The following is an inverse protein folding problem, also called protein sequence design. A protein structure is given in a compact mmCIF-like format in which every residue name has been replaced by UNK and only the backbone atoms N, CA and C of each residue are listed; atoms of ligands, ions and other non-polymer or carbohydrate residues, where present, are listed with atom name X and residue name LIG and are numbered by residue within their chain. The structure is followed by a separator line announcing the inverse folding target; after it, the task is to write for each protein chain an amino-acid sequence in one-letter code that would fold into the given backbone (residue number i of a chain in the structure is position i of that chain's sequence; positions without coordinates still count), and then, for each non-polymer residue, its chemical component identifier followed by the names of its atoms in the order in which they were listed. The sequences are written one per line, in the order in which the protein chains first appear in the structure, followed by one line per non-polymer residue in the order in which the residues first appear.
data_IF_066575233521
#
_entry.id   IF_066575233521
#
_cell.length_a   1.000
_cell.length_b   1.000
_cell.length_c   1.000
_cell.angle_alpha   90.00
_cell.angle_beta   90.00
_cell.angle_gamma   90.00
#
_symmetry.space_group_name_H-M   'P 1'
#
loop_
_entity.id
_entity.type
_entity.pdbx_description
1 polymer ?
#
# COMPACT_ATOMS: atom_id res chain seq x y z
N UNK A 1 5.48 -1.71 -24.99
CA UNK A 1 6.25 -2.06 -24.09
C UNK A 1 6.66 -0.70 -23.15
N UNK A 2 5.89 -0.20 -22.43
CA UNK A 2 6.15 1.36 -21.61
C UNK A 2 6.65 0.74 -20.38
N UNK A 3 7.50 0.45 -20.13
CA UNK A 3 8.47 0.10 -18.69
C UNK A 3 8.11 1.41 -17.63
N UNK A 4 7.59 0.73 -16.67
CA UNK A 4 7.18 1.54 -15.31
C UNK A 4 8.52 2.34 -15.31
N UNK A 5 9.43 3.07 -15.82
CA UNK A 5 10.71 3.90 -15.18
C UNK A 5 10.05 4.43 -14.31
N UNK A 6 10.39 3.71 -12.93
CA UNK A 6 10.68 4.65 -11.40
C UNK A 6 11.77 6.12 -11.97
N UNK A 7 11.07 6.96 -11.57
CA UNK A 7 11.81 8.11 -11.91
C UNK A 7 12.75 8.16 -10.67
N UNK A 8 13.55 7.57 -11.11
CA UNK A 8 14.99 7.72 -10.15
C UNK A 8 15.77 9.03 -9.83
N UNK A 9 14.14 10.15 -9.32
CA UNK A 9 14.77 11.21 -8.81
C UNK A 9 15.65 10.74 -7.07
N UNK A 10 16.61 11.31 -6.70
CA UNK A 10 17.33 11.24 -5.53
C UNK A 10 16.22 11.49 -4.95
N UNK A 11 15.62 10.51 -3.92
CA UNK A 11 14.90 10.26 -2.81
C UNK A 11 16.01 10.21 -1.94
N UNK A 12 15.90 11.20 -0.85
CA UNK A 12 16.17 11.87 0.50
C UNK A 12 16.47 10.19 0.92
N UNK A 13 17.25 10.39 1.64
CA UNK A 13 17.85 9.44 2.87
C UNK A 13 16.56 8.42 3.72
N UNK A 14 15.52 9.94 4.26
CA UNK A 14 14.50 9.02 4.71
C UNK A 14 13.92 8.67 3.91
N UNK A 15 12.84 9.25 3.06
CA UNK A 15 12.31 8.53 1.79
C UNK A 15 12.67 6.87 1.50
N UNK A 16 13.80 6.54 1.67
CA UNK A 16 13.83 5.33 1.49
C UNK A 16 13.51 4.01 2.48
N UNK A 17 12.86 4.59 3.89
CA UNK A 17 12.53 3.92 4.61
C UNK A 17 11.21 3.71 4.91
N UNK A 18 11.17 2.49 5.50
CA UNK A 18 9.73 2.02 5.73
C UNK A 18 9.42 1.40 7.26
N UNK A 19 8.85 1.91 8.02
CA UNK A 19 8.44 1.07 9.52
C UNK A 19 7.48 0.40 9.13
N UNK A 20 7.46 -1.20 10.12
CA UNK A 20 6.42 -1.30 10.09
C UNK A 20 5.96 -1.41 11.39
N UNK A 21 4.46 -0.66 11.47
CA UNK A 21 3.93 -0.98 12.49
C UNK A 21 3.39 -2.28 13.11
N UNK A 22 4.43 -2.95 13.62
CA UNK A 22 4.19 -4.23 14.37
C UNK A 22 3.50 -4.24 15.90
N UNK A 23 2.26 -3.91 15.61
CA UNK A 23 1.60 -3.63 17.32
C UNK A 23 0.11 -4.07 16.99
N UNK A 24 -0.77 -4.04 17.88
CA UNK A 24 -1.65 -4.58 18.28
C UNK A 24 -2.96 -3.55 18.46
N UNK A 25 -1.98 -2.85 18.42
CA UNK A 25 -3.76 -1.37 19.00
C UNK A 25 -3.54 -0.10 18.19
N UNK A 26 -4.33 0.68 17.63
CA UNK A 26 -4.45 1.71 16.70
C UNK A 26 -3.88 2.64 17.41
N UNK A 27 -4.00 2.75 18.91
CA UNK A 27 -3.18 4.46 19.62
C UNK A 27 -1.70 3.82 19.54
N UNK A 28 -1.10 2.33 19.67
CA UNK A 28 0.05 2.40 19.62
C UNK A 28 0.72 2.61 17.76
N UNK A 29 0.08 2.72 17.02
CA UNK A 29 0.13 2.76 15.99
C UNK A 29 0.38 4.13 15.51
N UNK A 30 -0.85 4.93 16.20
CA UNK A 30 -0.73 6.63 15.89
C UNK A 30 0.52 6.92 16.51
N UNK A 31 0.85 6.86 17.67
CA UNK A 31 2.08 7.01 18.45
C UNK A 31 3.69 7.28 17.69
N UNK A 32 3.56 6.12 17.27
CA UNK A 32 4.44 5.43 16.36
C UNK A 32 4.09 6.60 15.17
N UNK A 33 3.70 6.58 14.59
CA UNK A 33 3.18 7.53 12.95
C UNK A 33 3.78 8.99 13.47
N UNK A 34 2.83 9.60 14.42
CA UNK A 34 3.16 11.01 15.16
C UNK A 34 5.25 10.95 15.56
N UNK A 35 5.62 10.03 16.19
CA UNK A 35 7.17 9.88 16.36
C UNK A 35 7.77 9.99 15.33
N UNK A 36 7.18 9.11 14.48
CA UNK A 36 8.23 8.59 13.38
C UNK A 36 7.99 9.44 11.76
N UNK A 37 6.78 10.76 11.54
CA UNK A 37 6.05 10.84 10.16
C UNK A 37 7.42 11.56 9.38
N UNK A 38 8.17 12.44 9.77
CA UNK A 38 8.97 13.33 9.50
C UNK A 38 10.50 12.48 9.14
N UNK A 39 10.97 11.56 9.42
CA UNK A 39 11.78 10.40 9.65
C UNK A 39 11.78 9.47 8.92
N UNK A 40 10.83 8.79 8.40
CA UNK A 40 10.50 7.85 7.23
C UNK A 40 9.73 8.23 5.98
N UNK A 41 10.13 7.49 5.06
CA UNK A 41 8.98 7.75 3.85
C UNK A 41 7.70 6.67 3.90
N UNK A 42 7.33 6.17 4.54
CA UNK A 42 6.43 5.06 4.24
C UNK A 42 6.09 4.49 6.10
N UNK A 43 5.20 4.34 6.10
CA UNK A 43 4.76 3.17 6.93
C UNK A 43 3.67 2.23 6.86
N UNK A 44 4.33 0.57 6.87
CA UNK A 44 3.77 -1.05 6.58
C UNK A 44 2.53 -0.98 7.38
N UNK A 45 1.95 -1.08 7.36
CA UNK A 45 0.66 -1.97 7.77
C UNK A 45 -0.13 -3.13 7.94
N UNK A 46 0.52 -4.14 8.00
CA UNK A 46 0.32 -5.67 8.35
C UNK A 46 -0.91 -6.09 8.67
N UNK A 47 -0.52 -7.61 8.45
CA UNK A 47 -2.18 -8.13 8.98
C UNK A 47 -2.68 -8.30 10.45
N UNK A 48 -1.74 -8.03 11.28
CA UNK A 48 -2.13 -7.99 12.66
C UNK A 48 -3.03 -6.80 13.36
N UNK A 49 -2.34 -5.68 12.55
CA UNK A 49 -3.11 -4.10 13.22
C UNK A 49 -4.08 -4.06 11.96
N UNK A 50 -4.09 -4.69 10.79
CA UNK A 50 -5.13 -4.51 9.78
C UNK A 50 -6.13 -5.43 10.47
N UNK A 51 -6.01 -6.53 10.92
CA UNK A 51 -7.18 -7.05 11.52
C UNK A 51 -7.72 -7.12 12.42
N UNK A 52 -6.85 -6.12 13.45
CA UNK A 52 -7.12 -5.11 14.82
C UNK A 52 -8.17 -4.59 14.68
N UNK A 53 -7.79 -3.86 13.68
CA UNK A 53 -8.22 -2.10 13.41
C UNK A 53 -8.94 -1.51 12.02
N UNK A 54 -8.91 -2.84 11.38
CA UNK A 54 -9.57 -2.52 9.73
C UNK A 54 -9.25 -1.08 8.84
N UNK A 55 -9.94 -0.71 8.11
CA UNK A 55 -9.63 0.01 6.95
C UNK A 55 -9.22 1.61 7.58
N UNK A 56 -10.14 2.01 9.10
CA UNK A 56 -9.80 3.26 9.43
C UNK A 56 -8.32 3.42 9.79
N UNK A 57 -7.50 2.62 9.94
CA UNK A 57 -5.92 3.18 9.92
C UNK A 57 -4.94 3.39 8.92
N UNK A 58 -5.90 3.43 7.78
CA UNK A 58 -4.97 4.20 6.38
C UNK A 58 -5.87 5.64 6.16
N UNK A 59 -7.51 6.08 6.76
CA UNK A 59 -7.52 7.17 6.77
C UNK A 59 -6.84 8.18 7.78
N UNK A 60 -6.82 7.45 8.90
CA UNK A 60 -5.49 7.92 10.50
C UNK A 60 -4.22 8.13 10.07
N UNK A 61 -3.37 7.19 9.06
CA UNK A 61 -3.08 7.71 8.54
C UNK A 61 -2.33 8.82 7.83
N UNK A 62 -3.32 8.66 6.65
CA UNK A 62 -3.40 9.95 5.94
C UNK A 62 -3.54 11.31 6.84
N UNK A 63 -4.17 11.60 7.98
CA UNK A 63 -4.69 12.35 9.33
C UNK A 63 -3.15 12.72 9.32
N UNK A 64 -2.65 12.38 9.42
CA UNK A 64 -1.02 12.60 9.95
C UNK A 64 -0.03 12.62 8.88
N UNK A 65 -0.76 12.97 7.72
CA UNK A 65 0.60 13.17 6.22
C UNK A 65 1.38 11.62 6.37
N UNK A 66 0.74 10.59 6.59
CA UNK A 66 1.98 9.10 6.56
C UNK A 66 1.60 8.49 5.25
N UNK A 67 2.41 8.25 4.26
CA UNK A 67 1.95 7.20 3.44
C UNK A 67 2.03 5.60 4.00
N UNK A 68 1.62 5.14 3.27
CA UNK A 68 0.98 3.47 3.45
C UNK A 68 1.75 2.59 2.69
N UNK A 69 2.16 1.82 2.81
CA UNK A 69 2.48 0.12 2.08
C UNK A 69 1.10 -0.41 2.88
N UNK A 70 0.20 -0.89 2.41
CA UNK A 70 -0.56 -2.18 2.91
C UNK A 70 0.15 -3.38 2.73
N UNK A 71 0.79 -4.09 3.27
CA UNK A 71 1.34 -5.73 3.40
C UNK A 71 0.13 -6.43 3.80
N UNK A 72 -0.95 -6.47 2.28
CA UNK A 72 -1.91 -7.92 2.94
C UNK A 72 -1.60 -9.20 1.92
N UNK A 73 -0.50 -8.96 1.42
CA UNK A 73 -0.55 -10.49 0.31
C UNK A 73 -1.44 -10.91 -0.56
N UNK A 74 -2.30 -10.19 -0.88
CA UNK A 74 -3.23 -10.61 -1.19
C UNK A 74 -3.76 -11.57 -2.73
N UNK A 75 -3.79 -12.90 -2.12
CA UNK A 75 -3.83 -14.09 -3.02
C UNK A 75 -5.55 -14.77 -2.94
N UNK A 76 -6.04 -14.62 -4.30
CA UNK A 76 -7.61 -15.03 -4.64
C UNK A 76 -8.08 -15.04 -6.13
N UNK A 77 -8.75 -15.89 -6.14
CA UNK A 77 -8.94 -15.44 -7.74
C UNK A 77 -9.44 -14.34 -8.28
N UNK A 78 -9.23 -13.94 -9.58
CA UNK A 78 -8.94 -12.50 -10.33
C UNK A 78 -10.01 -11.74 -10.26
N UNK A 79 -11.22 -12.40 -10.31
CA UNK A 79 -12.04 -11.24 -10.09
C UNK A 79 -12.24 -10.50 -8.49
N UNK A 80 -12.24 -11.43 -7.10
CA UNK A 80 -11.68 -10.80 -6.21
C UNK A 80 -10.92 -9.82 -5.61
N UNK A 81 -9.96 -10.15 -6.84
CA UNK A 81 -7.99 -9.50 -6.85
C UNK A 81 -8.17 -8.20 -7.48
N UNK A 82 -9.15 -8.01 -8.25
CA UNK A 82 -9.72 -6.70 -9.13
C UNK A 82 -10.52 -5.59 -8.01
N UNK A 83 -11.34 -6.74 -7.31
CA UNK A 83 -12.37 -5.94 -6.15
C UNK A 83 -11.49 -5.22 -5.34
N UNK A 84 -10.56 -6.15 -4.66
CA UNK A 84 -9.96 -5.74 -3.27
C UNK A 84 -8.22 -4.02 -4.05
N UNK A 85 -7.99 -4.62 -5.28
CA UNK A 85 -7.24 -3.83 -5.18
C UNK A 85 -7.91 -2.21 -5.80
N UNK A 86 -9.19 -2.60 -5.88
CA UNK A 86 -10.05 -1.21 -6.20
C UNK A 86 -10.02 -0.44 -5.14
N UNK A 87 -10.20 -1.23 -4.21
CA UNK A 87 -10.82 -0.66 -2.53
C UNK A 87 -9.46 -0.25 -2.35
N UNK A 88 -8.29 -1.20 -2.05
CA UNK A 88 -7.17 -0.39 -1.83
C UNK A 88 -7.00 1.21 -2.29
N UNK A 89 -6.97 0.92 -3.99
CA UNK A 89 -6.57 2.52 -4.22
C UNK A 89 -7.29 3.58 -3.73
N UNK A 90 -9.15 3.24 -3.55
CA UNK A 90 -10.23 4.01 -3.25
C UNK A 90 -9.47 4.69 -1.32
N UNK A 91 -8.74 3.48 -0.67
CA UNK A 91 -8.41 4.11 0.73
C UNK A 91 -7.13 4.33 0.34
N UNK A 92 -6.61 4.74 -1.07
CA UNK A 92 -5.61 6.27 -0.93
C UNK A 92 -4.43 5.77 -0.64
N UNK A 93 -4.09 4.51 -0.26
CA UNK A 93 -2.48 2.96 0.40
C UNK A 93 -1.67 3.65 -1.16
N UNK A 94 -0.51 3.95 -0.85
CA UNK A 94 0.69 4.14 -1.73
C UNK A 94 0.84 2.92 -2.45
N UNK A 95 1.06 2.14 -1.37
CA UNK A 95 1.90 0.51 -2.20
C UNK A 95 1.21 -0.46 -1.23
N UNK A 96 1.01 -1.44 -1.96
CA UNK A 96 0.37 -2.72 -1.46
C UNK A 96 0.83 -3.77 -2.01
N UNK A 97 0.32 -4.84 -1.59
CA UNK A 97 0.99 -6.43 -2.40
C UNK A 97 0.54 -7.89 -3.05
N UNK A 98 0.73 -8.71 -3.34
CA UNK A 98 -0.02 -9.95 -3.86
C UNK A 98 0.99 -11.00 -3.69
N UNK A 99 0.53 -12.11 -3.56
CA UNK A 99 1.43 -13.32 -4.11
C UNK A 99 1.98 -13.38 -5.49
N UNK A 100 2.99 -13.70 -6.04
CA UNK A 100 3.16 -14.00 -7.33
C UNK A 100 2.53 -15.37 -7.90
N UNK A 101 2.74 -16.46 -6.65
CA UNK A 101 2.46 -17.78 -6.95
C UNK A 101 0.67 -17.64 -7.28
N UNK A 102 -0.03 -16.81 -7.28
CA UNK A 102 -1.26 -16.61 -7.47
C UNK A 102 -1.71 -16.44 -8.86
N UNK A 103 -0.69 -17.12 -9.97
CA UNK A 103 -0.49 -16.74 -11.44
C UNK A 103 -0.64 -15.82 -12.16
N UNK A 104 -0.61 -15.26 -13.64
CA UNK A 104 -0.10 -14.35 -14.16
C UNK A 104 -1.76 -13.94 -14.23
N UNK A 105 -2.73 -14.66 -14.25
CA UNK A 105 -4.25 -14.19 -14.80
C UNK A 105 -4.61 -13.72 -13.50
N UNK A 106 -4.20 -13.41 -12.10
CA UNK A 106 -4.54 -13.00 -11.03
C UNK A 106 -3.39 -11.51 -10.74
N UNK A 107 -2.59 -11.47 -11.71
CA UNK A 107 -1.39 -10.24 -11.27
C UNK A 107 -2.05 -9.50 -12.10
N UNK A 108 -2.12 -10.09 -14.01
CA UNK A 108 -2.81 -9.02 -14.65
C UNK A 108 -4.28 -8.44 -14.01
N UNK A 109 -4.92 -9.05 -13.49
CA UNK A 109 -6.39 -8.57 -13.38
C UNK A 109 -6.14 -7.57 -12.08
N UNK A 110 -5.35 -7.86 -11.24
CA UNK A 110 -4.98 -6.69 -10.08
C UNK A 110 -3.79 -5.15 -10.76
N UNK A 111 -3.17 -5.43 -12.14
CA UNK A 111 -2.52 -4.68 -12.41
C UNK A 111 -3.60 -3.76 -13.17
N UNK A 112 -4.22 -4.26 -13.91
CA UNK A 112 -5.33 -3.32 -14.36
C UNK A 112 -6.79 -2.81 -13.72
N UNK A 113 -7.38 -3.83 -12.44
CA UNK A 113 -8.10 -3.10 -11.77
C UNK A 113 -7.22 -1.54 -10.95
N UNK A 114 -5.95 -1.63 -10.30
CA UNK A 114 -5.11 -0.39 -10.32
C UNK A 114 -4.99 0.45 -10.98
N UNK A 115 -4.92 0.59 -12.22
CA UNK A 115 -4.86 1.51 -13.81
C UNK A 115 -6.02 2.01 -13.59
N UNK A 116 -7.49 1.32 -13.59
CA UNK A 116 -8.96 1.37 -13.61
C UNK A 116 -9.32 2.26 -12.51
N UNK A 117 -9.24 2.18 -11.28
CA UNK A 117 -9.45 2.88 -9.91
C UNK A 117 -8.75 3.77 -10.11
N UNK A 118 -7.83 4.42 -10.57
CA UNK A 118 -6.56 4.90 -10.41
C UNK A 118 -7.21 6.30 -11.60
N UNK A 119 -7.56 5.79 -12.38
CA UNK A 119 -7.82 6.58 -13.65
C UNK A 119 -6.64 7.90 -13.93
N UNK A 120 -7.31 8.95 -14.02
CA UNK A 120 -6.73 10.48 -14.61
C UNK A 120 -6.00 10.76 -13.42
N UNK A 121 -5.97 10.21 -12.27
CA UNK A 121 -5.69 11.32 -10.96
C UNK A 121 -4.38 11.95 -11.20
N UNK A 122 -4.52 13.14 -10.67
CA UNK A 122 -3.26 13.72 -10.34
C UNK A 122 -2.13 13.11 -9.68
N UNK A 123 -2.26 12.75 -8.22
CA UNK A 123 -1.78 11.73 -7.66
C UNK A 123 -0.91 10.79 -8.50
N UNK A 124 -0.13 9.94 -7.78
CA UNK A 124 0.78 9.01 -8.22
C UNK A 124 -0.02 7.96 -7.53
N UNK A 125 0.37 7.39 -8.99
CA UNK A 125 -0.59 6.02 -9.35
C UNK A 125 0.11 4.82 -8.17
N UNK A 126 -0.54 3.84 -7.12
CA UNK A 126 -0.38 2.89 -6.41
C UNK A 126 1.00 2.21 -6.63
N UNK A 127 1.62 1.73 -6.19
CA UNK A 127 2.83 0.90 -6.75
C UNK A 127 1.92 -0.98 -6.13
N UNK A 128 1.72 -1.71 -6.83
CA UNK A 128 1.76 -2.97 -6.65
C UNK A 128 3.20 -4.23 -7.08
N UNK A 129 3.37 -4.96 -5.84
CA UNK A 129 4.33 -5.08 -5.92
C UNK A 129 4.52 -6.84 -5.73
N UNK A 130 4.84 -7.64 -6.64
CA UNK A 130 4.22 -9.51 -6.12
C UNK A 130 5.32 -9.83 -5.82
N UNK A 131 4.86 -10.60 -4.21
CA UNK A 131 5.80 -11.23 -3.33
C UNK A 131 5.95 -12.40 -4.32
N UNK A 132 7.68 -13.29 -3.91
CA UNK A 132 8.00 -14.60 -4.73
C UNK A 132 8.32 -15.23 -3.95
#
# INVERSE_FOLDING_TARGET
MTGLALKRGKLQAKERLIVALDVSSKDEAIRLIELLKDEVGMFKIGLELFTSCGTELFAVAKQHNAKVFFDGKFHDIPNTISGACKAAVAHGVELFNLHAIGGSAMMKAASEAVKAAHGDSKSPRPALIAVT
#
